data_IF_429032827279
#
_entry.id   IF_429032827279
#
_cell.length_a   1.000
_cell.length_b   1.000
_cell.length_c   1.000
_cell.angle_alpha   90.00
_cell.angle_beta   90.00
_cell.angle_gamma   90.00
#
_symmetry.space_group_name_H-M   'P 1'
#
loop_
_entity.id
_entity.type
_entity.pdbx_description
1 polymer ?
#
# COMPACT_ATOMS: atom_id res chain seq x y z
N UNK A 1 2.20 -5.09 -34.67
CA UNK A 1 3.14 -4.95 -33.29
C UNK A 1 2.08 -4.37 -32.59
N UNK A 2 1.63 -4.89 -31.30
CA UNK A 2 0.45 -4.55 -30.82
C UNK A 2 1.51 -3.43 -29.46
N UNK A 3 0.31 -2.75 -28.96
CA UNK A 3 0.37 -1.75 -27.67
C UNK A 3 -0.18 -1.94 -26.53
N UNK A 4 0.28 -2.18 -25.43
CA UNK A 4 -0.06 -2.53 -23.99
C UNK A 4 0.00 -1.63 -23.23
N UNK A 5 -1.07 -1.59 -22.06
CA UNK A 5 -1.66 -0.26 -21.36
C UNK A 5 -1.43 -0.97 -19.61
N UNK A 6 -0.47 -0.56 -19.12
CA UNK A 6 -0.69 -1.20 -17.86
C UNK A 6 -1.60 -0.98 -17.03
N UNK A 7 -1.83 -1.08 -16.24
CA UNK A 7 -3.08 -1.11 -15.25
C UNK A 7 -3.64 -1.44 -14.16
N UNK A 8 -3.54 -0.76 -12.70
CA UNK A 8 -3.42 -1.51 -11.63
C UNK A 8 -4.90 -2.01 -11.28
N UNK A 9 -5.92 -3.25 -11.93
CA UNK A 9 -7.19 -3.68 -11.53
C UNK A 9 -7.61 -3.56 -10.09
N UNK A 10 -7.15 -3.81 -9.12
CA UNK A 10 -7.33 -3.65 -8.08
C UNK A 10 -6.83 -2.58 -6.86
N UNK A 11 -6.71 -1.04 -7.92
CA UNK A 11 -6.36 -0.12 -6.88
C UNK A 11 -7.30 0.47 -6.17
N UNK A 12 -7.07 0.88 -5.18
CA UNK A 12 -8.38 1.93 -4.39
C UNK A 12 -8.02 3.37 -4.64
N UNK A 13 -7.17 3.86 -5.26
CA UNK A 13 -6.45 4.84 -5.66
C UNK A 13 -6.52 5.53 -6.77
N UNK A 14 -7.41 6.14 -7.64
CA UNK A 14 -7.48 6.72 -9.06
C UNK A 14 -5.52 7.39 -9.70
N UNK A 15 -4.70 7.52 -8.41
CA UNK A 15 -3.71 7.99 -8.71
C UNK A 15 -2.81 7.27 -9.24
N UNK A 16 -2.72 5.81 -9.24
CA UNK A 16 -2.56 5.06 -10.19
C UNK A 16 -2.90 5.00 -10.98
N UNK A 17 -3.98 4.91 -11.73
CA UNK A 17 -4.77 5.37 -13.25
C UNK A 17 -4.12 6.63 -13.44
N UNK A 18 -4.33 7.58 -13.51
CA UNK A 18 -3.40 8.70 -13.65
C UNK A 18 -1.65 8.57 -14.19
N UNK A 19 -1.26 7.54 -13.36
CA UNK A 19 -0.23 7.33 -14.06
C UNK A 19 -0.09 6.29 -15.59
N UNK A 20 -1.21 5.33 -15.42
CA UNK A 20 -1.75 4.61 -17.01
C UNK A 20 -1.86 5.46 -17.86
N UNK A 21 -2.93 6.38 -17.62
CA UNK A 21 -3.23 7.75 -18.32
C UNK A 21 -2.25 8.51 -19.01
N UNK A 22 -0.93 8.83 -18.33
CA UNK A 22 0.13 9.06 -19.00
C UNK A 22 0.81 8.64 -19.90
N UNK A 23 0.64 7.29 -19.71
CA UNK A 23 1.38 6.29 -20.70
C UNK A 23 0.61 6.69 -21.57
N UNK A 24 -0.54 6.57 -21.61
CA UNK A 24 -1.85 6.00 -22.66
C UNK A 24 -1.39 6.90 -23.83
N UNK A 25 -1.07 8.62 -23.45
CA UNK A 25 -1.14 9.65 -23.66
C UNK A 25 0.18 9.87 -25.35
N UNK A 26 0.96 8.36 -25.18
CA UNK A 26 1.99 8.39 -26.07
C UNK A 26 1.48 7.16 -26.98
N UNK A 27 0.68 6.51 -26.72
CA UNK A 27 0.46 5.49 -27.19
C UNK A 27 -0.62 5.26 -28.62
N UNK A 28 -0.53 5.00 -29.91
CA UNK A 28 -1.37 5.06 -31.03
C UNK A 28 -2.64 4.30 -30.83
N UNK A 29 -2.81 3.09 -30.23
CA UNK A 29 -4.19 2.48 -29.76
C UNK A 29 -3.61 1.61 -27.90
N UNK A 30 -4.69 1.28 -27.88
CA UNK A 30 -4.87 0.35 -26.90
C UNK A 30 -5.12 -1.31 -27.07
N UNK A 31 -4.25 -1.44 -27.62
CA UNK A 31 -4.76 -3.52 -28.15
C UNK A 31 -4.94 -4.31 -27.16
N UNK A 32 -4.25 -3.95 -25.75
CA UNK A 32 -4.69 -4.93 -24.81
C UNK A 32 -4.06 -4.26 -23.52
N UNK A 33 -5.02 -4.63 -22.90
CA UNK A 33 -4.73 -3.98 -20.81
C UNK A 33 -3.78 -5.22 -19.83
N UNK A 34 -2.88 -4.75 -19.63
CA UNK A 34 -1.88 -5.37 -18.59
C UNK A 34 -1.95 -5.46 -17.66
N UNK A 35 -2.59 -6.21 -16.53
CA UNK A 35 -2.46 -6.23 -15.10
C UNK A 35 -1.20 -5.84 -14.45
N UNK A 36 -0.95 -4.72 -13.88
CA UNK A 36 0.13 -4.92 -13.13
C UNK A 36 0.32 -6.19 -12.08
N UNK A 37 -0.70 -5.94 -11.29
CA UNK A 37 -0.19 -7.41 -10.28
C UNK A 37 -0.05 -8.54 -11.07
N UNK A 38 -0.15 -8.71 -12.46
CA UNK A 38 -0.25 -9.57 -13.35
C UNK A 38 0.58 -10.36 -14.45
N UNK A 39 1.57 -9.27 -14.51
CA UNK A 39 2.57 -8.89 -15.33
C UNK A 39 3.26 -10.76 -16.13
N UNK A 40 3.28 -11.51 -15.00
CA UNK A 40 4.07 -12.42 -15.11
C UNK A 40 3.19 -13.77 -16.41
N UNK A 41 1.85 -13.80 -16.00
CA UNK A 41 1.02 -14.68 -16.28
C UNK A 41 0.30 -13.86 -18.02
N UNK A 42 1.11 -12.66 -18.43
CA UNK A 42 0.15 -12.13 -19.02
C UNK A 42 0.42 -13.20 -20.38
N UNK A 43 -0.31 -13.18 -21.43
CA UNK A 43 0.04 -13.91 -22.98
C UNK A 43 -0.72 -13.03 -23.35
N UNK A 44 0.13 -13.16 -24.59
CA UNK A 44 -0.68 -12.52 -26.42
C UNK A 44 -0.04 -13.43 -27.37
N UNK A 45 -0.57 -13.46 -28.82
CA UNK A 45 0.12 -13.93 -30.18
C UNK A 45 1.26 -13.61 -30.40
N UNK A 46 2.02 -12.14 -30.08
CA UNK A 46 2.84 -11.48 -30.56
C UNK A 46 3.53 -10.92 -29.48
N UNK A 47 4.95 -9.82 -29.50
CA UNK A 47 4.92 -8.97 -28.64
C UNK A 47 4.00 -7.89 -28.19
N UNK A 48 4.54 -7.14 -27.28
CA UNK A 48 2.94 -6.16 -27.16
C UNK A 48 3.83 -5.30 -26.46
N UNK A 49 4.57 -3.66 -27.17
CA UNK A 49 5.32 -2.74 -26.35
C UNK A 49 4.38 -2.33 -25.52
N UNK A 50 4.93 -1.63 -24.65
CA UNK A 50 4.83 -1.39 -22.99
C UNK A 50 5.26 -0.18 -22.65
N UNK A 51 4.60 0.78 -21.99
CA UNK A 51 5.17 1.86 -21.33
C UNK A 51 5.28 1.32 -19.73
N UNK A 52 6.11 1.17 -19.10
CA UNK A 52 6.34 0.74 -17.75
C UNK A 52 6.48 1.41 -16.69
N UNK A 53 5.76 2.00 -16.42
CA UNK A 53 5.40 3.29 -15.46
C UNK A 53 4.77 2.73 -14.27
N UNK A 54 5.07 3.62 -13.18
CA UNK A 54 3.49 3.53 -11.93
C UNK A 54 4.67 3.22 -10.75
N UNK A 55 3.71 2.17 -9.91
CA UNK A 55 4.41 1.60 -8.70
C UNK A 55 4.65 0.23 -8.35
N UNK A 56 5.77 -0.56 -8.38
CA UNK A 56 5.85 -1.97 -8.30
C UNK A 56 6.39 -2.27 -7.22
N UNK A 57 6.44 -3.93 -7.29
CA UNK A 57 6.60 -4.69 -6.13
C UNK A 57 5.84 -4.78 -4.78
N UNK A 58 4.43 -4.47 -4.89
CA UNK A 58 3.62 -4.64 -4.19
C UNK A 58 3.16 -6.61 -3.47
N UNK A 59 3.77 -7.56 -4.55
CA UNK A 59 3.82 -8.60 -4.77
C UNK A 59 5.59 -8.61 -5.34
N UNK A 60 6.16 -9.21 -4.68
CA UNK A 60 7.52 -9.58 -5.66
C UNK A 60 7.61 -11.19 -6.11
N UNK A 61 6.27 -11.88 -6.47
CA UNK A 61 6.43 -13.30 -6.45
C UNK A 61 6.20 -12.76 -7.65
N UNK A 62 5.10 -12.36 -8.84
CA UNK A 62 4.86 -12.05 -9.65
C UNK A 62 5.64 -11.13 -10.85
N UNK A 63 7.53 -11.73 -10.94
CA UNK A 63 8.16 -11.07 -11.46
C UNK A 63 9.02 -12.48 -11.62
N UNK A 64 9.65 -12.47 -12.79
CA UNK A 64 9.85 -11.41 -13.95
C UNK A 64 8.22 -11.33 -14.79
N UNK A 65 8.37 -10.02 -15.54
CA UNK A 65 7.05 -10.25 -16.20
C UNK A 65 7.56 -11.09 -17.54
N UNK A 66 6.27 -11.01 -18.42
CA UNK A 66 5.98 -12.09 -19.56
C UNK A 66 6.84 -11.77 -20.56
N UNK A 67 7.70 -12.86 -21.12
CA UNK A 67 8.74 -12.42 -22.46
C UNK A 67 7.91 -12.27 -23.52
N UNK A 68 6.13 -11.61 -23.30
CA UNK A 68 5.67 -11.42 -24.56
C UNK A 68 5.52 -9.63 -24.18
N UNK A 69 5.63 -9.36 -23.06
CA UNK A 69 5.69 -7.69 -22.79
C UNK A 69 7.01 -7.27 -23.42
N UNK A 70 7.59 -6.48 -24.31
CA UNK A 70 8.22 -5.49 -25.11
C UNK A 70 8.09 -4.33 -23.92
N UNK A 71 9.53 -4.20 -22.81
CA UNK A 71 8.95 -2.95 -22.03
C UNK A 71 9.98 -1.74 -22.14
N UNK A 72 9.46 -0.61 -22.28
CA UNK A 72 10.74 0.71 -22.02
C UNK A 72 9.82 0.90 -20.59
N UNK A 73 11.26 0.61 -19.54
CA UNK A 73 11.20 1.13 -18.11
C UNK A 73 11.42 2.27 -17.62
N UNK A 74 10.47 3.66 -17.46
CA UNK A 74 10.35 5.11 -17.20
C UNK A 74 9.80 5.05 -16.19
N UNK A 75 9.93 5.79 -15.01
CA UNK A 75 9.10 6.60 -14.37
C UNK A 75 8.46 5.16 -13.13
N UNK A 76 9.50 4.71 -12.70
CA UNK A 76 8.94 3.37 -11.96
C UNK A 76 9.40 4.11 -10.49
N UNK A 77 8.30 3.43 -9.46
CA UNK A 77 8.67 3.64 -8.17
C UNK A 77 8.76 2.18 -7.88
N UNK A 78 9.73 1.80 -6.73
CA UNK A 78 9.55 0.14 -6.39
C UNK A 78 9.65 0.38 -4.64
N UNK A 79 8.35 0.26 -3.83
CA UNK A 79 8.73 0.22 -2.83
C UNK A 79 9.27 -0.68 -2.08
N UNK A 80 9.70 0.31 -0.74
CA UNK A 80 10.72 0.00 0.17
C UNK A 80 10.39 -0.92 1.19
N UNK A 81 8.84 -0.83 1.10
CA UNK A 81 8.28 -1.53 2.18
C UNK A 81 8.54 -3.43 2.04
N UNK A 82 8.62 -3.94 2.72
CA UNK A 82 8.92 -5.44 3.24
C UNK A 82 7.60 -5.81 3.53
N UNK A 83 7.16 -6.49 3.08
CA UNK A 83 5.69 -7.31 3.68
C UNK A 83 5.60 -8.46 3.70
N UNK A 84 7.05 -9.17 2.95
CA UNK A 84 6.88 -10.54 3.35
C UNK A 84 8.39 -11.42 3.71
N UNK A 85 9.42 -10.43 4.48
CA UNK A 85 10.47 -10.38 4.88
C UNK A 85 11.64 -10.67 3.68
N UNK A 86 11.14 -10.41 2.22
CA UNK A 86 12.19 -11.11 1.82
C UNK A 86 13.23 -9.77 0.83
N UNK A 87 13.07 -8.88 1.84
CA UNK A 87 14.04 -7.15 1.41
C UNK A 87 14.63 -7.48 -0.10
N UNK A 88 15.42 -7.20 -1.04
CA UNK A 88 15.92 -6.82 -2.18
C UNK A 88 15.86 -8.19 -2.89
N UNK A 89 15.55 -9.09 -2.17
CA UNK A 89 16.14 -10.51 -2.94
C UNK A 89 15.37 -10.92 -4.37
N UNK A 90 14.19 -10.13 -4.35
CA UNK A 90 13.77 -9.70 -5.75
C UNK A 90 14.06 -9.81 -6.76
N UNK A 91 15.22 -8.55 -6.60
CA UNK A 91 16.30 -8.18 -7.41
C UNK A 91 17.88 -9.12 -7.91
N UNK A 92 17.83 -10.01 -6.74
CA UNK A 92 18.58 -11.04 -7.22
C UNK A 92 18.38 -12.26 -8.51
N UNK A 93 19.15 -12.82 -9.14
CA UNK A 93 19.15 -13.83 -9.88
C UNK A 93 18.41 -13.60 -11.19
N UNK A 94 17.24 -14.45 -11.32
CA UNK A 94 15.91 -13.67 -12.54
C UNK A 94 15.30 -12.38 -12.60
N UNK A 95 15.09 -12.01 -11.60
CA UNK A 95 14.53 -10.78 -11.36
C UNK A 95 15.42 -9.66 -11.16
N UNK A 96 16.79 -9.71 -11.02
CA UNK A 96 17.61 -8.27 -11.27
C UNK A 96 18.02 -8.85 -12.66
N UNK A 97 18.31 -10.16 -13.23
CA UNK A 97 18.54 -10.55 -14.67
C UNK A 97 17.58 -9.55 -15.62
N UNK A 98 16.24 -9.65 -15.47
CA UNK A 98 15.34 -9.29 -16.08
C UNK A 98 15.54 -7.44 -16.44
N UNK A 99 15.62 -6.91 -15.08
CA UNK A 99 15.90 -5.71 -15.36
C UNK A 99 17.09 -4.70 -16.15
N UNK A 100 18.30 -5.96 -15.74
CA UNK A 100 19.78 -6.10 -16.58
C UNK A 100 19.74 -5.72 -17.90
N UNK A 101 18.79 -7.26 -18.77
CA UNK A 101 18.32 -7.14 -19.88
C UNK A 101 17.49 -5.98 -20.76
N UNK A 102 16.70 -5.09 -19.72
CA UNK A 102 16.22 -4.22 -20.71
C UNK A 102 16.56 -2.99 -20.06
N UNK A 103 17.80 -3.21 -19.34
CA UNK A 103 18.43 -1.42 -18.65
C UNK A 103 18.94 -0.51 -20.09
N UNK A 104 18.96 0.52 -19.79
CA UNK A 104 18.84 1.49 -18.79
C UNK A 104 17.36 1.61 -17.82
N UNK A 105 16.78 1.29 -16.90
CA UNK A 105 15.54 1.68 -15.86
C UNK A 105 15.28 2.82 -15.74
N UNK A 106 14.55 3.34 -15.77
CA UNK A 106 14.05 4.75 -15.71
C UNK A 106 13.56 4.79 -14.17
N UNK A 107 14.15 5.01 -13.21
CA UNK A 107 13.61 5.30 -11.89
C UNK A 107 12.76 7.03 -11.94
N UNK A 108 11.77 6.08 -10.93
CA UNK A 108 11.22 7.68 -10.58
C UNK A 108 11.66 8.99 -9.49
N UNK A 109 12.11 8.44 -8.46
CA UNK A 109 12.74 9.16 -7.58
C UNK A 109 14.21 8.20 -7.06
N UNK A 110 14.48 9.07 -6.07
CA UNK A 110 15.64 8.43 -5.85
C UNK A 110 15.96 7.43 -5.42
N UNK A 111 15.39 6.87 -4.55
CA UNK A 111 14.88 6.14 -3.10
C UNK A 111 15.08 4.22 -4.52
N UNK A 112 14.30 4.40 -5.36
CA UNK A 112 14.48 3.25 -6.25
C UNK A 112 15.71 3.69 -6.78
N UNK A 113 16.18 4.57 -7.48
CA UNK A 113 17.62 4.70 -8.24
C UNK A 113 18.69 3.89 -7.05
N UNK A 114 18.87 4.54 -6.36
CA UNK A 114 19.37 3.93 -5.40
C UNK A 114 19.52 2.34 -5.07
N UNK A 115 18.25 2.17 -5.06
CA UNK A 115 17.71 0.89 -4.96
C UNK A 115 18.14 -0.52 -6.22
N UNK A 116 17.97 0.00 -7.09
CA UNK A 116 18.72 -0.14 -8.58
C UNK A 116 20.07 -0.68 -8.62
N UNK A 117 20.74 0.83 -8.48
CA UNK A 117 22.22 1.37 -8.05
C UNK A 117 22.88 0.17 -7.56
N UNK A 118 22.52 -0.01 -6.34
CA UNK A 118 22.86 -0.88 -5.18
C UNK A 118 23.46 -2.77 -5.84
N UNK A 119 21.90 -2.79 -6.44
CA UNK A 119 22.05 -4.30 -6.90
C UNK A 119 22.26 -4.32 -8.22
N UNK A 120 23.20 -3.09 -8.96
CA UNK A 120 23.70 -3.24 -9.89
C UNK A 120 23.07 -3.54 -11.25
N UNK A 121 21.64 -2.72 -11.09
CA UNK A 121 20.98 -2.53 -12.69
C UNK A 121 21.26 -0.89 -12.89
N UNK A 122 21.58 -1.09 -13.99
CA UNK A 122 21.97 0.06 -14.89
C UNK A 122 20.56 1.36 -14.83
N UNK A 123 20.42 1.86 -13.62
CA UNK A 123 19.72 2.91 -14.18
C UNK A 123 19.80 4.41 -13.63
N UNK A 124 18.78 5.38 -14.10
CA UNK A 124 19.03 6.56 -14.48
C UNK A 124 17.28 7.40 -13.59
N UNK A 125 17.72 8.82 -13.00
CA UNK A 125 16.69 9.33 -12.60
C UNK A 125 15.72 9.86 -13.75
N UNK A 126 14.50 9.25 -13.88
CA UNK A 126 13.73 10.01 -15.02
C UNK A 126 12.52 11.12 -14.52
N UNK A 127 12.62 10.78 -13.19
CA UNK A 127 11.08 11.47 -13.00
C UNK A 127 9.90 10.68 -12.96
N UNK A 128 8.52 11.25 -12.94
CA UNK A 128 7.17 10.84 -13.28
C UNK A 128 6.74 11.35 -14.61
N UNK A 129 6.14 10.05 -14.77
CA UNK A 129 5.78 10.10 -16.54
C UNK A 129 4.08 10.93 -16.39
N UNK A 130 3.50 11.40 -15.58
CA UNK A 130 2.56 12.16 -15.23
C UNK A 130 2.94 13.66 -15.42
N UNK A 131 4.43 14.04 -15.55
CA UNK A 131 5.00 15.64 -16.28
C UNK A 131 4.58 15.90 -17.52
N UNK A 132 4.10 14.67 -18.10
CA UNK A 132 4.09 14.60 -19.77
C UNK A 132 2.49 14.82 -19.73
N UNK A 133 1.56 14.30 -19.32
CA UNK A 133 0.55 14.57 -19.51
C UNK A 133 0.23 16.64 -20.10
N UNK A 134 -0.70 16.04 -21.49
CA UNK A 134 -0.68 16.86 -21.99
C UNK A 134 -1.97 17.86 -21.59
N UNK A 135 -2.03 19.61 -22.16
CA UNK A 135 -3.13 20.19 -21.44
C UNK A 135 -4.01 19.91 -22.55
N UNK A 136 -5.30 19.72 -22.14
CA UNK A 136 -6.84 19.16 -22.60
C UNK A 136 -7.38 21.06 -23.45
N UNK A 137 -7.50 20.71 -24.84
CA UNK A 137 -8.14 21.50 -25.55
C UNK A 137 -10.06 22.24 -24.61
N UNK A 138 -10.14 23.49 -24.98
CA UNK A 138 -11.40 23.79 -24.69
C UNK A 138 -12.18 23.59 -23.48
N UNK A 139 -11.47 23.42 -21.93
CA UNK A 139 -11.47 23.43 -20.84
C UNK A 139 -11.72 25.22 -19.89
N UNK A 140 -12.89 24.92 -19.73
CA UNK A 140 -13.24 26.68 -19.33
C UNK A 140 -12.44 26.85 -17.49
N UNK A 141 -11.75 27.86 -17.49
CA UNK A 141 -11.06 27.92 -16.17
C UNK A 141 -12.58 28.33 -15.13
N UNK A 142 -12.65 27.78 -13.82
CA UNK A 142 -13.29 28.03 -12.98
C UNK A 142 -12.79 28.66 -11.78
N UNK A 143 -13.41 29.21 -11.05
CA UNK A 143 -13.22 29.93 -9.41
C UNK A 143 -13.26 28.71 -8.33
N UNK A 144 -13.02 27.51 -8.89
CA UNK A 144 -12.89 26.32 -7.53
C UNK A 144 -11.27 26.40 -7.14
N UNK A 145 -11.20 26.29 -5.89
CA UNK A 145 -9.90 25.86 -5.19
C UNK A 145 -10.30 24.50 -5.07
N UNK A 146 -9.54 23.36 -5.83
CA UNK A 146 -9.71 22.11 -5.07
C UNK A 146 -8.68 22.04 -3.62
N UNK A 147 -9.04 21.13 -2.61
CA UNK A 147 -8.88 20.30 -1.81
C UNK A 147 -8.52 18.80 -2.28
N UNK A 148 -7.22 18.61 -2.19
CA UNK A 148 -7.40 17.15 -2.52
C UNK A 148 -6.43 16.30 -1.66
N UNK A 149 -7.57 15.02 -1.07
CA UNK A 149 -7.06 14.31 -0.03
C UNK A 149 -6.20 15.22 1.25
N UNK A 150 -6.66 16.33 1.66
CA UNK A 150 -6.40 16.98 2.58
C UNK A 150 -7.10 16.19 4.01
N UNK A 151 -6.35 16.32 5.25
CA UNK A 151 -7.08 16.00 6.29
C UNK A 151 -7.89 17.04 6.93
N UNK A 152 -9.30 16.59 7.74
CA UNK A 152 -9.97 17.28 7.91
C UNK A 152 -9.30 18.89 9.02
N UNK A 153 -8.76 18.60 9.74
CA UNK A 153 -7.48 19.85 10.44
C UNK A 153 -6.89 20.74 9.68
N UNK A 154 -6.80 20.83 8.58
CA UNK A 154 -5.58 20.95 7.66
C UNK A 154 -7.16 21.97 6.23
N UNK A 155 -8.03 21.32 5.99
CA UNK A 155 -9.34 21.87 5.29
C UNK A 155 -9.82 23.06 6.43
N UNK A 156 -10.12 22.72 7.31
CA UNK A 156 -10.48 24.23 8.25
C UNK A 156 -10.00 24.80 8.50
N UNK A 157 -8.59 24.88 8.45
CA UNK A 157 -7.88 26.39 8.43
C UNK A 157 -7.88 26.95 7.21
N UNK A 158 -7.67 25.89 5.63
CA UNK A 158 -7.43 26.74 4.77
C UNK A 158 -8.82 27.74 4.41
N UNK A 159 -10.11 27.02 4.91
CA UNK A 159 -11.75 27.28 4.67
C UNK A 159 -11.47 28.60 5.64
N UNK A 160 -11.01 28.36 6.62
CA UNK A 160 -11.20 29.72 7.65
C UNK A 160 -10.04 30.72 7.29
N UNK A 161 -8.79 30.59 6.85
CA UNK A 161 -7.87 31.57 6.29
C UNK A 161 -8.46 32.33 5.03
N UNK A 162 -9.43 32.10 4.13
CA UNK A 162 -10.13 32.22 3.32
C UNK A 162 -10.97 32.14 3.04
N UNK A 163 -12.21 32.79 3.63
CA UNK A 163 -13.36 32.35 3.35
C UNK A 163 -14.31 32.79 2.48
N UNK A 164 -13.66 33.62 1.34
CA UNK A 164 -14.33 34.11 0.39
C UNK A 164 -13.91 32.91 -1.02
N UNK A 165 -13.19 32.08 -0.84
CA UNK A 165 -12.78 31.40 -1.52
C UNK A 165 -13.69 29.56 -1.95
N UNK A 166 -14.08 29.44 -3.16
CA UNK A 166 -14.63 28.59 -3.62
C UNK A 166 -14.23 27.24 -3.71
N UNK A 167 -13.65 26.75 -1.89
CA UNK A 167 -13.08 25.78 -2.00
C UNK A 167 -13.84 23.84 -1.83
N UNK A 168 -13.58 23.18 -3.16
CA UNK A 168 -14.12 21.77 -3.19
C UNK A 168 -13.12 21.14 -2.87
N UNK A 169 -13.60 20.04 -2.16
CA UNK A 169 -12.86 18.75 -1.37
C UNK A 169 -12.98 17.63 -2.60
N UNK A 170 -12.13 16.91 -2.83
CA UNK A 170 -11.78 15.98 -3.81
C UNK A 170 -10.87 14.82 -3.26
N UNK A 171 -11.72 13.54 -3.48
CA UNK A 171 -10.73 12.20 -3.42
C UNK A 171 -10.24 11.73 -4.38
N UNK A 172 -9.10 10.88 -3.95
CA UNK A 172 -8.44 10.46 -4.71
C UNK A 172 -8.81 8.64 -4.50
N UNK A 173 -9.49 8.24 -2.96
CA UNK A 173 -9.27 7.36 -2.69
C UNK A 173 -10.87 6.45 -3.42
N UNK A 174 -10.98 5.60 -3.97
CA UNK A 174 -12.00 5.07 -4.72
C UNK A 174 -12.39 3.11 -3.78
N UNK A 175 -13.98 3.08 -3.88
CA UNK A 175 -13.72 1.89 -3.42
C UNK A 175 -13.43 0.61 -4.58
N UNK A 176 -12.45 -0.14 -4.23
CA UNK A 176 -11.88 -0.78 -4.64
C UNK A 176 -12.64 -1.82 -5.41
N UNK A 177 -13.88 -2.68 -4.93
CA UNK A 177 -14.68 -3.79 -5.06
C UNK A 177 -15.40 -2.82 -6.61
N UNK A 178 -15.86 -1.76 -6.40
CA UNK A 178 -16.97 -1.12 -6.76
C UNK A 178 -16.12 -0.45 -8.25
N UNK A 179 -14.80 -0.18 -7.99
CA UNK A 179 -13.67 0.50 -9.15
C UNK A 179 -13.35 -0.80 -9.89
N UNK A 180 -13.05 -1.34 -9.53
CA UNK A 180 -12.27 -2.80 -10.03
C UNK A 180 -13.62 -3.28 -11.07
N UNK A 181 -14.84 -3.03 -10.90
CA UNK A 181 -16.34 -3.67 -11.39
C UNK A 181 -15.85 -2.97 -12.96
N UNK A 182 -14.95 -1.60 -13.01
CA UNK A 182 -15.23 -0.66 -14.04
C UNK A 182 -14.45 -1.41 -15.06
N UNK A 183 -14.59 -1.18 -16.25
CA UNK A 183 -13.72 -1.16 -17.49
C UNK A 183 -12.62 -0.51 -17.66
N UNK A 184 -11.37 -0.90 -18.17
CA UNK A 184 -10.10 0.28 -17.96
C UNK A 184 -10.15 1.57 -18.93
N UNK A 185 -11.26 1.49 -19.55
CA UNK A 185 -11.54 2.68 -20.76
C UNK A 185 -12.60 3.61 -20.15
N UNK A 186 -13.16 3.26 -19.09
CA UNK A 186 -14.20 3.60 -18.01
C UNK A 186 -13.62 4.61 -16.91
N UNK A 187 -12.70 3.76 -15.92
CA UNK A 187 -11.70 4.50 -15.31
C UNK A 187 -10.31 5.25 -16.18
N UNK A 188 -10.63 4.92 -17.09
CA UNK A 188 -9.51 6.42 -17.76
C UNK A 188 -10.23 7.78 -17.89
N UNK A 189 -11.48 7.37 -18.56
CA UNK A 189 -12.29 8.41 -18.65
C UNK A 189 -12.77 8.99 -17.80
N UNK A 190 -12.66 8.33 -16.06
CA UNK A 190 -13.07 8.91 -14.49
C UNK A 190 -11.40 10.12 -14.81
N UNK A 191 -10.43 9.39 -14.57
CA UNK A 191 -9.29 10.07 -14.70
C UNK A 191 -9.04 11.22 -15.41
N UNK A 192 -9.81 11.48 -17.08
CA UNK A 192 -9.76 12.76 -17.86
C UNK A 192 -10.76 13.47 -17.43
N UNK A 193 -11.68 12.89 -16.64
CA UNK A 193 -12.37 13.98 -16.35
C UNK A 193 -12.00 14.94 -14.82
N UNK A 194 -11.51 14.31 -14.04
CA UNK A 194 -10.65 14.75 -13.35
C UNK A 194 -10.01 15.53 -13.46
N UNK A 195 -8.56 15.38 -14.39
CA UNK A 195 -7.70 15.89 -14.91
C UNK A 195 -8.10 17.52 -15.49
N UNK A 196 -9.24 17.32 -16.65
CA UNK A 196 -9.58 18.30 -17.10
C UNK A 196 -10.22 19.32 -15.64
N UNK A 197 -10.73 19.02 -14.41
CA UNK A 197 -11.60 19.20 -13.57
C UNK A 197 -10.41 20.33 -12.84
N UNK A 198 -8.91 19.69 -12.82
CA UNK A 198 -7.43 20.02 -12.38
C UNK A 198 -7.14 21.09 -13.17
N UNK A 199 -7.35 20.80 -14.54
CA UNK A 199 -6.58 22.12 -15.30
C UNK A 199 -7.82 23.26 -15.50
N UNK A 200 -8.86 23.22 -15.47
CA UNK A 200 -9.67 24.10 -14.76
C UNK A 200 -10.01 24.83 -13.56
N UNK A 201 -9.62 24.57 -12.42
CA UNK A 201 -9.26 25.03 -11.06
C UNK A 201 -8.64 26.44 -11.46
N UNK A 202 -9.06 27.32 -10.28
CA UNK A 202 -8.20 28.19 -9.90
C UNK A 202 -6.41 28.07 -9.57
N UNK A 203 -6.91 26.68 -8.50
CA UNK A 203 -5.56 26.24 -7.77
C UNK A 203 -6.13 24.99 -7.05
N UNK A 204 -5.02 24.07 -7.01
CA UNK A 204 -4.98 22.61 -5.92
C UNK A 204 -4.40 22.76 -4.31
N UNK A 205 -4.55 22.03 -3.47
CA UNK A 205 -3.77 22.22 -2.66
C UNK A 205 -4.48 20.55 -2.51
N UNK A 206 -3.17 19.74 -2.10
CA UNK A 206 -3.04 18.80 -2.31
C UNK A 206 -2.12 17.83 -1.75
N UNK A 207 -2.18 16.59 -0.59
CA UNK A 207 -1.49 15.72 -0.26
C UNK A 207 -0.88 14.75 -1.71
N UNK A 208 -1.30 14.52 -2.42
CA UNK A 208 -1.17 13.73 -3.18
C UNK A 208 -0.49 13.94 -4.46
N UNK A 209 0.69 13.28 -4.57
CA UNK A 209 2.06 13.21 -5.77
C UNK A 209 1.28 13.42 -7.12
N UNK A 210 0.47 12.52 -7.21
CA UNK A 210 -0.12 11.92 -8.45
C UNK A 210 -1.54 13.09 -8.97
N UNK A 211 -1.65 13.88 -7.81
CA UNK A 211 -2.29 15.29 -7.82
C UNK A 211 -1.39 16.35 -8.63
N UNK A 212 -0.43 16.54 -7.61
CA UNK A 212 0.58 17.84 -7.69
C UNK A 212 1.30 17.72 -8.94
N UNK A 213 2.20 16.51 -9.33
CA UNK A 213 2.54 16.43 -10.43
C UNK A 213 1.50 16.47 -12.02
N UNK A 214 0.63 15.94 -12.52
CA UNK A 214 -0.18 16.25 -13.20
C UNK A 214 -0.72 18.02 -12.83
N UNK A 215 -0.71 19.07 -12.16
CA UNK A 215 -1.31 20.01 -12.37
C UNK A 215 -0.01 20.63 -12.52
N UNK A 216 1.34 20.22 -12.42
CA UNK A 216 2.67 20.97 -13.22
C UNK A 216 2.38 20.78 -14.72
N UNK A 217 2.01 19.97 -14.96
CA UNK A 217 1.73 19.39 -16.45
C UNK A 217 0.53 20.17 -17.16
N UNK A 218 -0.37 20.39 -16.70
CA UNK A 218 -1.49 20.76 -16.57
C UNK A 218 -1.58 22.93 -16.91
N UNK A 219 -0.33 23.14 -16.23
CA UNK A 219 -0.11 24.52 -15.49
C UNK A 219 -1.17 25.15 -14.70
N UNK A 220 -1.64 24.44 -13.88
CA UNK A 220 -2.77 24.56 -12.56
C UNK A 220 -1.69 24.95 -11.21
N UNK A 221 -2.01 26.10 -10.64
CA UNK A 221 -1.04 26.46 -9.65
C UNK A 221 -1.27 25.33 -8.42
N UNK A 222 -0.34 24.74 -7.84
CA UNK A 222 -0.29 23.67 -6.66
C UNK A 222 0.48 23.87 -5.72
N UNK A 223 -0.15 23.34 -4.30
CA UNK A 223 0.55 23.44 -3.08
C UNK A 223 0.38 22.27 -3.12
N UNK A 224 1.74 21.38 -2.98
CA UNK A 224 2.00 20.08 -2.42
C UNK A 224 1.79 20.17 -0.44
N UNK A 225 0.93 19.15 0.14
CA UNK A 225 1.22 19.04 1.27
C UNK A 225 1.71 17.72 1.89
N UNK A 226 3.24 18.06 2.23
CA UNK A 226 4.15 16.86 2.45
C UNK A 226 4.14 16.58 4.25
N UNK A 227 4.04 15.10 4.25
CA UNK A 227 4.33 14.20 5.46
C UNK A 227 5.79 14.00 5.35
N UNK A 228 6.65 14.23 6.20
CA UNK A 228 8.03 13.71 6.27
C UNK A 228 7.69 11.86 6.20
N UNK A 229 6.93 11.32 6.85
CA UNK A 229 6.96 9.73 6.81
C UNK A 229 6.92 9.51 5.21
N UNK A 230 6.58 10.15 3.83
CA UNK A 230 6.53 10.16 2.93
C UNK A 230 7.53 10.55 2.25
N UNK A 231 9.29 10.86 3.12
CA UNK A 231 10.40 11.66 2.86
C UNK A 231 10.87 10.97 1.46
N UNK A 232 11.39 9.54 1.36
CA UNK A 232 12.39 9.00 -0.01
C UNK A 232 11.96 9.61 -1.43
N UNK A 233 9.97 8.79 -1.36
CA UNK A 233 9.51 8.96 -2.56
C UNK A 233 9.46 10.33 -2.96
N UNK A 234 9.45 11.36 -2.24
CA UNK A 234 8.46 12.36 -2.39
C UNK A 234 10.19 13.88 -2.59
N UNK A 235 10.65 13.57 -1.56
CA UNK A 235 12.01 14.59 -1.76
C UNK A 235 12.61 14.98 -3.59
N UNK A 236 12.75 13.59 -4.41
CA UNK A 236 13.43 14.11 -5.24
C UNK A 236 11.85 15.26 -6.36
N UNK A 237 11.00 15.63 -5.93
CA UNK A 237 10.18 16.32 -6.66
C UNK A 237 9.66 17.27 -5.89
N UNK A 238 10.29 17.39 -4.81
CA UNK A 238 10.21 19.17 -3.43
C UNK A 238 11.22 19.96 -4.26
N UNK A 239 12.04 20.03 -5.14
CA UNK A 239 12.56 21.12 -6.11
C UNK A 239 11.53 21.50 -7.10
N UNK A 240 10.81 20.57 -7.67
CA UNK A 240 9.62 20.83 -9.06
C UNK A 240 8.30 22.18 -8.00
N UNK A 241 8.21 21.54 -7.07
CA UNK A 241 6.76 22.20 -6.67
C UNK A 241 7.00 22.91 -5.42
N UNK A 242 5.83 23.55 -5.53
CA UNK A 242 5.57 24.51 -4.02
C UNK A 242 5.46 23.25 -3.06
N UNK A 243 5.65 23.38 -2.15
CA UNK A 243 5.32 22.34 -0.94
C UNK A 243 5.41 23.19 0.49
N UNK A 244 4.47 22.67 1.51
CA UNK A 244 4.78 22.63 2.63
C UNK A 244 4.36 21.50 3.76
N UNK A 245 5.35 21.37 4.78
CA UNK A 245 5.03 20.47 5.50
C UNK A 245 3.60 20.33 6.12
N UNK A 246 2.98 19.96 7.24
CA UNK A 246 1.87 19.93 7.13
C UNK A 246 1.83 20.52 8.57
N UNK A 247 3.07 20.29 9.37
CA UNK A 247 3.36 20.82 10.67
C UNK A 247 2.98 22.29 10.19
N UNK A 248 3.43 22.97 9.44
CA UNK A 248 3.28 24.41 9.19
C UNK A 248 2.45 24.42 7.85
N UNK A 249 1.32 24.24 8.11
CA UNK A 249 0.48 24.18 7.02
C UNK A 249 -0.25 25.43 6.69
N UNK A 250 -0.72 25.79 7.75
CA UNK A 250 -1.22 27.13 7.73
C UNK A 250 -0.33 28.54 7.26
N UNK A 251 1.47 28.71 7.51
CA UNK A 251 2.20 29.42 6.74
C UNK A 251 2.36 29.28 5.28
N UNK A 252 2.71 27.97 4.94
CA UNK A 252 2.64 27.54 3.50
C UNK A 252 1.63 28.09 2.69
N UNK A 253 0.17 27.54 3.34
CA UNK A 253 -0.85 27.89 2.48
C UNK A 253 -1.01 29.75 2.19
N UNK A 254 -0.80 30.88 3.72
CA UNK A 254 -0.77 31.73 3.05
C UNK A 254 0.50 32.80 2.28
N UNK A 255 1.66 31.51 1.88
CA UNK A 255 2.91 31.90 0.76
C UNK A 255 2.07 31.63 -0.52
N UNK A 256 1.47 30.66 -0.30
CA UNK A 256 0.97 29.75 -1.59
C UNK A 256 -0.33 30.94 -2.27
N UNK A 257 -1.02 31.35 -1.30
CA UNK A 257 -2.24 32.34 -1.16
C UNK A 257 -3.22 32.05 -2.39
N UNK A 258 -4.20 30.87 -1.94
CA UNK A 258 -5.00 30.87 -2.82
C UNK A 258 -5.96 31.66 -3.74
N UNK A 259 -6.04 33.00 -3.20
CA UNK A 259 -6.65 34.19 -3.68
C UNK A 259 -6.20 34.56 -4.51
N UNK A 260 -4.42 34.56 -4.99
CA UNK A 260 -3.95 34.74 -6.16
C UNK A 260 -2.83 33.77 -6.09
N UNK A 261 -2.86 32.69 -6.80
CA UNK A 261 -2.04 31.78 -6.61
C UNK A 261 -1.14 32.26 -7.75
N UNK A 262 0.06 32.20 -7.85
CA UNK A 262 1.30 32.31 -9.12
C UNK A 262 1.33 31.03 -9.57
N UNK A 263 1.82 31.36 -10.80
CA UNK A 263 2.11 30.49 -11.82
C UNK A 263 3.26 28.86 -11.11
N UNK A 264 3.08 28.35 -11.60
CA UNK A 264 4.31 26.89 -10.88
C UNK A 264 5.58 26.91 -11.63
N UNK A 265 6.84 26.66 -10.51
CA UNK A 265 7.72 26.69 -11.57
C UNK A 265 7.74 25.63 -12.91
N UNK A 266 8.65 26.16 -13.46
CA UNK A 266 8.74 25.40 -15.53
C UNK A 266 10.12 24.29 -14.76
N UNK A 267 10.90 24.26 -13.84
CA UNK A 267 11.83 23.36 -13.48
C UNK A 267 11.80 21.46 -14.15
N UNK A 268 10.27 21.47 -14.08
CA UNK A 268 10.06 20.03 -14.74
C UNK A 268 10.05 19.95 -16.20
N UNK A 269 10.51 21.37 -16.94
CA UNK A 269 10.19 21.09 -18.19
C UNK A 269 11.58 20.31 -18.82
N UNK A 270 12.07 20.26 -19.05
CA UNK A 270 13.58 18.54 -18.69
C UNK A 270 13.04 17.60 -19.24
N UNK A 271 12.43 17.29 -17.61
CA UNK A 271 12.38 16.05 -17.49
C UNK A 271 11.31 15.73 -18.02
N UNK A 272 10.02 16.46 -18.26
CA UNK A 272 9.02 16.30 -19.67
C UNK A 272 9.75 16.21 -20.50
N UNK A 273 10.81 17.04 -21.22
CA UNK A 273 11.08 16.60 -22.71
C UNK A 273 11.97 15.09 -23.05
N UNK A 274 12.76 15.03 -21.80
CA UNK A 274 13.43 13.64 -21.82
C UNK A 274 12.36 12.27 -21.82
N UNK A 275 11.55 12.31 -21.37
CA UNK A 275 10.30 11.05 -20.50
C UNK A 275 9.64 11.44 -22.33
N UNK A 276 9.54 12.59 -22.45
CA UNK A 276 8.77 12.58 -23.83
C UNK A 276 9.19 11.47 -25.07
N UNK A 277 10.61 12.39 -25.06
CA UNK A 277 11.74 12.13 -26.10
C UNK A 277 11.70 10.11 -26.12
N UNK A 278 12.12 10.04 -25.20
CA UNK A 278 12.48 8.07 -24.48
C UNK A 278 10.82 7.81 -25.08
N UNK A 279 9.78 7.79 -24.55
CA UNK A 279 8.64 7.29 -25.01
C UNK A 279 8.44 7.31 -26.51
N UNK A 280 8.41 8.29 -27.11
CA UNK A 280 8.39 8.47 -28.71
C UNK A 280 9.08 7.43 -29.52
N UNK A 281 10.58 7.66 -29.27
CA UNK A 281 11.70 7.29 -29.62
C UNK A 281 11.05 5.37 -29.89
N UNK A 282 11.05 4.96 -28.35
CA UNK A 282 10.69 3.82 -28.00
C UNK A 282 9.51 2.89 -28.81
N UNK A 283 8.37 4.07 -29.43
CA UNK A 283 7.05 3.34 -29.86
C UNK A 283 7.52 3.70 -31.23
N UNK A 284 8.48 4.14 -31.98
CA UNK A 284 9.08 4.73 -33.05
C UNK A 284 9.76 3.49 -33.53
N UNK A 285 10.78 2.98 -32.50
CA UNK A 285 11.75 1.95 -32.78
C UNK A 285 10.71 0.39 -33.57
N UNK A 286 11.14 0.58 -34.60
CA UNK A 286 10.05 -1.22 -34.95
C UNK A 286 11.29 -2.56 -34.45
N UNK A 287 12.90 -2.15 -34.44
CA UNK A 287 12.93 -3.13 -33.14
C UNK A 287 12.35 -3.78 -32.32
N UNK A 288 12.33 -5.04 -32.20
CA UNK A 288 11.79 -6.01 -31.14
C UNK A 288 12.82 -6.38 -30.26
N UNK A 289 13.15 -6.06 -28.88
CA UNK A 289 13.90 -6.18 -28.07
C UNK A 289 14.32 -7.78 -28.03
N UNK A 290 14.65 -8.75 -28.26
CA UNK A 290 15.03 -9.98 -28.03
C UNK A 290 14.38 -10.25 -26.05
N UNK A 291 13.30 -10.97 -26.28
CA UNK A 291 12.82 -11.20 -25.11
C UNK A 291 13.69 -11.82 -23.92
N UNK A 292 13.29 -11.49 -22.82
CA UNK A 292 14.22 -12.14 -21.30
C UNK A 292 13.45 -13.25 -21.20
N UNK A 293 14.07 -14.46 -21.39
CA UNK A 293 13.27 -15.70 -21.45
C UNK A 293 14.03 -17.16 -20.71
N UNK A 294 14.75 -17.02 -19.94
CA UNK A 294 15.23 -17.70 -18.73
C UNK A 294 15.06 -19.42 -19.29
N UNK A 295 15.82 -20.17 -18.60
CA UNK A 295 15.40 -21.82 -18.40
C UNK A 295 14.01 -21.27 -17.32
N UNK A 296 13.10 -21.82 -17.59
CA UNK A 296 11.87 -21.99 -16.58
C UNK A 296 12.40 -22.70 -15.16
N UNK A 297 13.23 -23.73 -15.14
CA UNK A 297 14.01 -24.50 -14.17
C UNK A 297 14.60 -23.28 -13.46
N UNK A 298 15.50 -22.22 -13.83
CA UNK A 298 16.20 -21.07 -13.41
C UNK A 298 14.76 -20.06 -12.87
N UNK A 299 13.61 -19.82 -13.09
CA UNK A 299 12.83 -19.34 -12.59
C UNK A 299 12.16 -19.96 -11.50
N UNK A 300 11.71 -20.73 -11.44
CA UNK A 300 11.16 -21.70 -10.77
C UNK A 300 12.23 -21.84 -9.27
N UNK A 301 13.18 -21.88 -9.39
CA UNK A 301 13.94 -22.29 -8.36
C UNK A 301 14.35 -21.16 -8.01
N UNK A 302 14.69 -19.88 -8.22
CA UNK A 302 14.56 -18.43 -7.72
C UNK A 302 12.95 -18.52 -7.15
N UNK A 303 11.81 -18.14 -7.51
CA UNK A 303 10.78 -17.94 -7.13
C UNK A 303 10.55 -19.00 -5.82
N UNK A 304 11.06 -20.41 -5.54
CA UNK A 304 10.70 -21.46 -4.87
C UNK A 304 11.53 -20.36 -3.56
N UNK A 305 13.14 -19.75 -3.47
CA UNK A 305 13.62 -19.57 -3.10
C UNK A 305 13.07 -18.39 -2.20
N UNK A 306 12.36 -17.33 -2.85
CA UNK A 306 11.36 -16.35 -2.33
C UNK A 306 10.16 -16.44 -1.21
N UNK A 307 10.01 -17.74 -1.87
CA UNK A 307 8.78 -17.67 -1.17
C UNK A 307 8.89 -19.04 0.10
N UNK A 308 10.49 -19.47 0.27
CA UNK A 308 10.64 -20.51 1.88
C UNK A 308 11.33 -19.04 2.40
N UNK A 309 11.85 -18.15 2.03
CA UNK A 309 12.31 -16.73 2.67
C UNK A 309 11.09 -16.78 3.05
N UNK A 310 9.92 -16.06 2.95
CA UNK A 310 8.65 -15.66 3.16
C UNK A 310 7.94 -16.09 4.70
N UNK A 311 8.02 -18.08 4.07
CA UNK A 311 7.21 -18.89 4.54
C UNK A 311 8.04 -18.47 6.05
N UNK A 312 9.43 -18.41 5.98
CA UNK A 312 10.66 -18.32 7.45
C UNK A 312 9.90 -17.32 8.20
N UNK A 313 9.96 -15.98 7.79
CA UNK A 313 9.38 -14.68 8.32
C UNK A 313 8.09 -15.06 8.81
N UNK A 314 6.76 -15.53 8.21
CA UNK A 314 5.54 -15.78 8.82
C UNK A 314 5.74 -17.03 9.89
N UNK A 315 6.55 -17.72 9.86
CA UNK A 315 6.61 -18.71 11.34
C UNK A 315 7.30 -18.40 12.02
N UNK A 316 8.04 -17.04 11.81
CA UNK A 316 8.84 -16.48 13.28
C UNK A 316 7.87 -15.46 13.65
N UNK A 317 6.96 -14.92 13.20
CA UNK A 317 5.75 -14.34 13.54
C UNK A 317 5.00 -14.72 14.54
N UNK A 318 4.33 -16.35 13.60
CA UNK A 318 3.32 -17.13 14.09
C UNK A 318 3.96 -17.35 15.48
N UNK A 319 5.59 -18.28 16.16
CA UNK A 319 5.88 -18.42 17.02
C UNK A 319 5.89 -17.08 17.83
N UNK A 320 6.35 -16.22 17.47
CA UNK A 320 6.00 -15.01 18.85
C UNK A 320 4.45 -14.68 18.84
N UNK A 321 3.60 -15.22 18.35
CA UNK A 321 1.96 -15.27 18.59
C UNK A 321 1.83 -16.30 19.80
N UNK A 322 2.30 -17.45 19.01
CA UNK A 322 1.89 -18.51 19.68
C UNK A 322 2.63 -18.43 21.04
N UNK A 323 4.23 -17.83 21.46
CA UNK A 323 4.75 -17.94 22.31
C UNK A 323 3.56 -16.82 23.37
N UNK A 324 2.90 -15.57 23.18
CA UNK A 324 2.24 -14.73 23.49
C UNK A 324 1.04 -15.33 24.09
N UNK A 325 -0.13 -16.51 23.13
CA UNK A 325 -0.98 -17.34 23.43
C UNK A 325 -0.40 -18.18 24.85
N UNK A 326 0.99 -18.67 24.86
CA UNK A 326 1.57 -19.36 25.91
C UNK A 326 1.70 -18.60 27.17
N UNK A 327 1.98 -17.03 27.13
CA UNK A 327 1.67 -16.63 28.18
C UNK A 327 0.72 -16.28 29.03
N UNK A 328 -0.39 -15.80 28.03
CA UNK A 328 -1.53 -15.63 28.39
C UNK A 328 -2.34 -16.85 28.97
N UNK A 329 -1.95 -18.09 28.73
CA UNK A 329 -2.50 -19.53 29.21
C UNK A 329 -2.10 -19.73 30.59
N UNK A 330 -0.50 -19.12 30.53
CA UNK A 330 -0.19 -19.75 32.20
C UNK A 330 -0.59 -18.73 33.10
N UNK A 331 -0.60 -17.31 32.82
CA UNK A 331 -1.63 -16.32 33.49
C UNK A 331 -2.99 -16.54 33.71
N UNK A 332 -3.51 -17.53 32.90
CA UNK A 332 -4.97 -18.41 33.30
C UNK A 332 -4.57 -19.06 34.48
N UNK A 333 -3.85 -20.45 34.28
CA UNK A 333 -3.88 -21.00 35.41
C UNK A 333 -3.76 -20.37 36.87
N UNK A 334 -2.65 -19.24 36.89
CA UNK A 334 -2.35 -18.57 37.72
C UNK A 334 -4.03 -18.13 38.55
N UNK A 335 -4.48 -17.64 37.41
CA UNK A 335 -5.99 -17.25 37.84
C UNK A 335 -6.91 -18.11 38.78
N UNK A 336 -6.85 -19.33 37.91
CA UNK A 336 -7.94 -20.78 38.19
C UNK A 336 -7.11 -20.77 39.58
N UNK A 337 -6.22 -20.81 40.00
CA UNK A 337 -5.51 -21.39 41.37
C UNK A 337 -6.00 -20.33 42.34
N UNK A 338 -6.10 -19.19 42.41
CA UNK A 338 -6.48 -18.15 43.15
C UNK A 338 -8.29 -18.13 43.68
N UNK A 339 -9.01 -18.52 41.73
CA UNK A 339 -10.10 -18.84 42.26
C UNK A 339 -10.94 -20.21 42.90
N UNK A 340 -9.79 -21.26 42.71
CA UNK A 340 -10.08 -22.24 43.55
C UNK A 340 -10.46 -22.06 45.23
N UNK A 341 -10.24 -20.68 45.54
CA UNK A 341 -10.29 -20.46 47.28
C UNK A 341 -11.56 -20.08 47.22
N UNK A 342 -12.40 -19.43 46.81
CA UNK A 342 -14.02 -19.02 47.21
C UNK A 342 -14.96 -19.67 46.26
N UNK A 343 -15.93 -20.41 46.56
CA UNK A 343 -16.86 -21.51 46.08
C UNK A 343 -18.48 -20.91 45.15
N UNK A 344 -18.33 -19.44 45.61
CA UNK A 344 -19.35 -18.48 44.69
C UNK A 344 -19.38 -18.24 43.46
N UNK A 345 -17.80 -17.71 42.83
CA UNK A 345 -17.20 -17.05 41.93
C UNK A 345 -17.00 -18.18 40.90
N UNK A 346 -16.77 -19.10 40.79
CA UNK A 346 -16.28 -20.43 40.39
C UNK A 346 -16.79 -20.49 39.24
N UNK A 347 -18.81 -20.34 39.32
CA UNK A 347 -19.85 -20.90 38.33
C UNK A 347 -19.57 -19.33 37.16
N UNK A 348 -19.58 -18.05 37.61
CA UNK A 348 -18.85 -17.17 36.65
C UNK A 348 -18.11 -17.23 35.95
N UNK A 349 -16.74 -17.39 36.43
CA UNK A 349 -15.38 -18.09 35.99
C UNK A 349 -15.08 -19.23 34.97
N UNK A 350 -16.31 -20.19 35.58
CA UNK A 350 -16.38 -21.67 34.44
C UNK A 350 -17.30 -20.74 33.33
N UNK A 351 -18.10 -20.07 33.11
CA UNK A 351 -19.00 -19.65 32.10
C UNK A 351 -18.13 -18.34 31.45
N UNK A 352 -16.95 -17.62 31.73
CA UNK A 352 -15.95 -17.01 31.41
C UNK A 352 -15.04 -17.89 31.10
N UNK A 353 -14.81 -18.66 31.61
CA UNK A 353 -13.88 -20.61 30.57
C UNK A 353 -14.12 -21.07 29.38
N UNK A 354 -15.02 -21.10 29.83
CA UNK A 354 -16.13 -21.71 28.27
C UNK A 354 -16.03 -20.86 27.18
N UNK A 355 -16.52 -19.52 27.77
CA UNK A 355 -16.19 -18.44 26.26
C UNK A 355 -14.69 -18.64 25.88
N UNK A 356 -14.27 -19.03 26.28
CA UNK A 356 -12.50 -18.69 26.11
C UNK A 356 -11.87 -20.00 25.69
N UNK A 357 -12.97 -20.93 26.25
CA UNK A 357 -12.01 -22.09 24.98
C UNK A 357 -12.61 -22.51 23.78
N UNK A 358 -14.23 -21.42 23.60
CA UNK A 358 -14.62 -21.36 22.27
C UNK A 358 -13.69 -20.42 21.61
N UNK A 359 -13.43 -19.30 22.21
CA UNK A 359 -12.43 -18.23 21.44
C UNK A 359 -10.74 -19.11 21.03
N UNK A 360 -10.47 -19.89 21.87
CA UNK A 360 -9.56 -21.08 21.73
C UNK A 360 -10.09 -21.61 21.05
N UNK A 361 -10.82 -22.62 20.49
CA UNK A 361 -11.48 -23.50 19.30
C UNK A 361 -11.33 -22.98 18.68
N UNK A 362 -12.13 -21.30 18.05
CA UNK A 362 -12.02 -20.48 16.98
C UNK A 362 -10.74 -20.27 16.56
N UNK A 363 -10.24 -19.60 17.49
CA UNK A 363 -8.28 -19.74 17.16
C UNK A 363 -7.59 -20.52 16.94
N UNK A 364 -7.43 -21.68 17.23
CA UNK A 364 -7.07 -22.83 16.91
C UNK A 364 -8.23 -23.21 15.76
N UNK A 365 -8.78 -22.97 15.29
CA UNK A 365 -9.72 -23.32 14.56
C UNK A 365 -9.64 -22.32 12.89
N UNK A 366 -9.13 -21.32 13.61
CA UNK A 366 -8.29 -20.31 12.68
C UNK A 366 -6.66 -20.66 12.19
N UNK A 367 -6.28 -21.12 13.39
CA UNK A 367 -4.86 -21.32 13.26
C UNK A 367 -4.59 -22.69 11.89
N UNK A 368 -5.66 -23.66 12.59
CA UNK A 368 -5.95 -25.01 11.38
C UNK A 368 -6.50 -24.22 10.38
N UNK A 369 -7.44 -23.50 9.97
CA UNK A 369 -7.80 -22.87 8.83
C UNK A 369 -6.49 -22.36 8.04
N UNK A 370 -5.91 -21.46 8.71
CA UNK A 370 -4.50 -21.03 8.25
C UNK A 370 -3.21 -22.17 7.98
N UNK A 371 -3.31 -23.01 8.51
CA UNK A 371 -2.75 -24.74 8.06
C UNK A 371 -3.21 -25.19 7.40
N UNK A 372 -4.51 -25.28 7.16
CA UNK A 372 -4.98 -25.95 6.03
C UNK A 372 -5.28 -25.47 4.52
N UNK A 373 -4.89 -23.79 4.79
CA UNK A 373 -4.72 -22.56 4.45
C UNK A 373 -2.90 -22.67 3.57
N UNK A 374 -2.47 -23.35 4.40
CA UNK A 374 -0.71 -23.79 4.19
C UNK A 374 -0.60 -24.57 3.57
N UNK A 375 -1.61 -25.44 3.86
CA UNK A 375 -1.55 -27.04 2.99
C UNK A 375 -2.24 -26.78 1.49
N UNK A 376 -3.34 -26.00 1.42
CA UNK A 376 -3.91 -25.50 -0.09
C UNK A 376 -2.77 -24.71 -0.63
N UNK A 377 -1.59 -23.89 0.05
CA UNK A 377 -1.19 -23.17 -0.49
C UNK A 377 0.07 -24.10 -0.99
N UNK A 378 0.56 -25.17 0.04
CA UNK A 378 1.17 -25.82 -0.56
C UNK A 378 0.88 -26.90 -1.57
N UNK A 379 -0.26 -27.32 -1.65
CA UNK A 379 -1.20 -28.37 -2.64
C UNK A 379 -1.13 -26.94 -3.80
N UNK A 380 -1.48 -26.21 -3.73
CA UNK A 380 -1.29 -25.10 -4.48
C UNK A 380 -0.07 -24.40 -5.15
N UNK A 381 1.14 -24.88 -4.18
CA UNK A 381 2.65 -24.74 -5.10
C UNK A 381 2.86 -25.79 -6.01
N UNK A 382 2.25 -27.14 -5.40
CA UNK A 382 2.05 -28.23 -6.10
C UNK A 382 0.93 -27.83 -7.49
N UNK A 383 0.15 -27.31 -7.65
CA UNK A 383 -0.29 -26.72 -8.62
C UNK A 383 0.23 -25.91 -9.75
N UNK A 384 1.06 -24.84 -8.92
CA UNK A 384 2.19 -24.18 -9.61
C UNK A 384 3.00 -24.12 -10.15
N UNK A 385 3.69 -26.11 -10.69
CA UNK A 385 4.15 -26.85 -11.22
C UNK A 385 3.45 -27.41 -12.48
N UNK A 386 1.94 -27.12 -12.18
CA UNK A 386 1.06 -27.83 -13.76
C UNK A 386 0.59 -26.28 -14.28
N UNK A 387 0.86 -25.05 -13.47
CA UNK A 387 0.01 -24.03 -14.08
C UNK A 387 0.70 -22.54 -13.11
N UNK A 388 1.98 -22.11 -14.15
CA UNK A 388 2.31 -21.26 -13.72
C UNK A 388 1.52 -19.88 -14.05
N UNK A 389 0.35 -19.88 -14.64
CA UNK A 389 -0.85 -18.52 -14.55
C UNK A 389 -1.35 -18.72 -13.60
N UNK A 390 -1.23 -19.93 -12.51
CA UNK A 390 -2.45 -19.51 -11.41
C UNK A 390 -1.92 -19.45 -10.28
N UNK A 391 -0.48 -19.02 -10.39
CA UNK A 391 0.54 -18.54 -9.11
C UNK A 391 0.37 -16.90 -9.53
N UNK A 392 0.53 -16.41 -10.28
CA UNK A 392 0.47 -15.21 -10.96
C UNK A 392 -0.68 -14.65 -10.75
N UNK A 393 -1.84 -15.22 -10.86
CA UNK A 393 -3.22 -14.58 -11.02
C UNK A 393 -3.62 -14.58 -9.19
N UNK A 394 -2.80 -15.32 -8.54
CA UNK A 394 -2.70 -15.31 -6.97
C UNK A 394 -1.84 -14.07 -6.26
N UNK A 395 -0.79 -14.53 -6.74
CA UNK A 395 0.00 -13.26 -6.88
C UNK A 395 -0.39 -11.84 -6.82
N UNK A 396 -1.56 -11.50 -7.89
CA UNK A 396 -1.93 -10.52 -8.10
C UNK A 396 -3.60 -10.16 -6.74
N UNK A 397 -3.77 -11.28 -6.51
CA UNK A 397 -4.77 -11.57 -5.41
C UNK A 397 -4.28 -11.72 -4.13
N UNK A 398 -2.63 -12.05 -3.88
CA UNK A 398 -1.69 -11.20 -2.69
C UNK A 398 -1.34 -10.08 -2.92
N UNK A 399 -1.31 -9.41 -3.45
CA UNK A 399 -1.09 -7.68 -3.85
C UNK A 399 -2.49 -7.27 -3.22
N UNK A 400 -3.40 -7.63 -3.51
CA UNK A 400 -4.43 -7.41 -3.13
C UNK A 400 -4.88 -7.64 -1.47
N UNK A 401 -4.31 -8.79 -1.23
CA UNK A 401 -4.14 -9.04 0.28
C UNK A 401 -2.80 -8.50 0.66
N UNK A 402 -2.02 -8.28 0.69
CA UNK A 402 -0.61 -7.37 0.74
C UNK A 402 -1.54 -5.73 0.80
N UNK A 403 -2.21 -5.10 0.10
CA UNK A 403 -3.13 -4.12 0.52
C UNK A 403 -3.93 -4.17 1.56
N UNK A 404 -4.91 -5.47 1.87
CA UNK A 404 -5.22 -5.41 2.52
C UNK A 404 -4.46 -6.48 4.15
N UNK A 405 -3.51 -6.36 3.89
CA UNK A 405 -2.61 -7.25 5.14
C UNK A 405 -1.73 -5.97 5.22
N UNK A 406 -1.20 -4.80 4.28
CA UNK A 406 -0.68 -3.37 4.50
C UNK A 406 -2.08 -2.74 5.75
N UNK A 407 -3.35 -2.71 5.10
CA UNK A 407 -4.52 -2.77 5.74
C UNK A 407 -4.55 -3.24 7.32
N UNK A 408 -4.90 -4.68 7.18
CA UNK A 408 -4.48 -5.56 8.12
C UNK A 408 -2.87 -5.42 8.86
N UNK A 409 -1.95 -4.75 9.00
CA UNK A 409 -0.74 -4.85 9.13
C UNK A 409 -0.89 -3.45 9.80
N UNK A 410 -1.56 -2.45 9.45
CA UNK A 410 -1.82 -1.61 9.82
C UNK A 410 -3.38 -1.49 10.82
N UNK A 411 -4.49 -2.52 10.53
CA UNK A 411 -5.00 -2.95 11.54
C UNK A 411 -4.93 -3.78 12.73
N UNK A 412 -3.36 -4.58 12.65
CA UNK A 412 -2.98 -5.51 12.82
C UNK A 412 -1.76 -4.64 14.42
N UNK A 413 -1.24 -3.56 13.95
CA UNK A 413 -0.64 -2.61 13.90
C UNK A 413 -1.63 -1.93 15.29
N UNK A 414 -2.86 -1.43 14.42
CA UNK A 414 -3.86 -1.27 14.55
C UNK A 414 -4.82 -1.89 16.11
N UNK A 415 -4.37 -3.18 15.76
CA UNK A 415 -5.35 -4.43 16.54
C UNK A 415 -4.27 -4.33 17.35
N UNK A 416 -2.72 -4.47 17.34
CA UNK A 416 -1.84 -4.46 18.41
C UNK A 416 -1.33 -3.43 19.52
N UNK A 417 -2.10 -1.99 18.84
CA UNK A 417 -2.06 -1.22 19.87
C UNK A 417 -3.32 -0.94 20.38
N UNK A 418 -4.60 -1.59 19.60
CA UNK A 418 -5.68 -2.16 20.84
C UNK A 418 -5.80 -2.77 21.95
N UNK A 419 -4.64 -4.07 20.75
CA UNK A 419 -4.72 -5.28 22.41
C UNK A 419 -3.74 -4.92 23.36
N UNK A 420 -2.73 -3.92 22.97
CA UNK A 420 -2.07 -2.79 23.64
C UNK A 420 -3.05 -2.01 24.71
N UNK A 421 -4.32 -1.19 24.14
CA UNK A 421 -4.64 -0.49 24.84
C UNK A 421 -5.78 -1.62 25.75
N UNK A 422 -6.34 -2.53 25.24
CA UNK A 422 -7.24 -3.59 25.87
C UNK A 422 -6.30 -4.03 26.66
N UNK A 423 -4.98 -4.73 26.75
CA UNK A 423 -4.11 -5.33 27.43
C UNK A 423 -3.54 -4.37 28.83
N UNK A 424 -3.62 -3.05 28.49
CA UNK A 424 -3.47 -1.26 29.77
C UNK A 424 -4.88 -1.78 30.42
N UNK A 425 -5.33 -1.85 29.73
CA UNK A 425 -6.90 -1.25 30.19
C UNK A 425 -7.35 -2.44 30.98
N UNK A 426 -7.38 -3.92 30.42
CA UNK A 426 -7.27 -5.30 31.16
C UNK A 426 -6.60 -5.23 32.69
N UNK A 427 -5.50 -4.81 32.57
CA UNK A 427 -4.56 -4.68 33.53
C UNK A 427 -4.84 -3.72 34.92
N UNK A 428 -5.16 -2.21 34.05
CA UNK A 428 -6.05 -1.49 35.19
C UNK A 428 -7.41 -2.30 35.80
N UNK A 429 -8.03 -3.28 34.99
CA UNK A 429 -9.12 -3.85 35.22
C UNK A 429 -8.36 -4.72 36.20
N UNK A 430 -7.30 -5.98 36.16
CA UNK A 430 -7.04 -6.39 37.50
C UNK A 430 -6.21 -5.86 38.56
N UNK A 431 -5.44 -4.70 37.96
CA UNK A 431 -5.39 -4.25 39.75
C UNK A 431 -6.35 -3.17 40.45
N UNK A 432 -7.36 -3.05 39.61
CA UNK A 432 -8.86 -2.70 40.23
C UNK A 432 -9.42 -4.02 40.72
N UNK A 433 -9.69 -4.47 40.21
CA UNK A 433 -10.18 -6.08 40.36
C UNK A 433 -9.49 -6.83 42.12
N UNK A 434 -7.93 -6.95 41.76
CA UNK A 434 -7.27 -7.32 42.64
C UNK A 434 -7.10 -6.30 44.18
N UNK A 435 -7.48 -4.98 44.06
CA UNK A 435 -7.76 -4.03 44.62
C UNK A 435 -9.37 -4.29 45.43
N UNK A 436 -10.43 -4.78 44.48
CA UNK A 436 -11.62 -5.05 44.84
C UNK A 436 -11.39 -6.71 45.81
N UNK A 437 -10.30 -7.38 45.57
CA UNK A 437 -10.40 -8.63 46.04
C UNK A 437 -9.58 -8.37 47.16
N UNK A 438 -8.80 -7.64 47.27
CA UNK A 438 -8.22 -7.57 48.54
C UNK A 438 -9.24 -6.58 49.49
N UNK A 439 -9.64 -5.76 49.49
CA UNK A 439 -10.87 -5.19 50.12
C UNK A 439 -11.36 -6.54 50.42
N UNK A 440 -12.62 -7.47 49.21
CA UNK A 440 -13.62 -7.91 49.88
C UNK A 440 -12.84 -9.38 50.77
N UNK A 441 -11.10 -9.80 50.80
CA UNK A 441 -11.14 -10.18 51.61
C UNK A 441 -10.57 -9.70 53.26
N UNK A 442 -10.56 -8.49 52.98
CA UNK A 442 -10.53 -8.11 54.60
C UNK A 442 -12.29 -7.44 55.00
N UNK A 443 -12.95 -7.10 54.16
CA UNK A 443 -14.29 -7.89 54.62
C UNK A 443 -14.84 -8.75 55.29
N UNK A 444 -14.77 -10.11 54.20
CA UNK A 444 -14.77 -11.50 54.91
C UNK A 444 -13.93 -12.00 56.05
N UNK A 445 -12.80 -11.65 56.12
CA UNK A 445 -12.32 -11.28 57.32
C UNK A 445 -12.57 -10.95 58.54
N UNK A 446 -13.16 -9.64 58.60
CA UNK A 446 -13.49 -8.94 59.04
C UNK A 446 -14.92 -9.43 59.94
N UNK A 447 -15.92 -10.10 58.72
CA UNK A 447 -17.37 -10.93 59.11
C UNK A 447 -16.48 -12.19 59.70
N UNK A 448 -16.06 -13.08 59.80
CA UNK A 448 -14.91 -13.83 60.23
C UNK A 448 -15.05 -13.66 61.91
N UNK A 449 -14.08 -12.72 61.65
CA UNK A 449 -14.30 -11.99 63.20
C UNK A 449 -14.73 -11.26 64.31
N UNK A 450 -16.18 -11.53 63.51
CA UNK A 450 -17.85 -11.34 64.29
C UNK A 450 -18.28 -12.14 63.85
N UNK A 451 -18.12 -13.20 63.19
CA UNK A 451 -18.94 -14.44 63.75
C UNK A 451 -18.31 -15.44 64.79
N UNK A 452 -16.77 -15.24 64.95
CA UNK A 452 -16.31 -16.01 66.51
C UNK A 452 -16.83 -15.07 67.32
N UNK A 453 -16.93 -13.97 67.50
CA UNK A 453 -17.43 -13.20 68.57
C UNK A 453 -19.42 -13.64 69.03
N UNK A 454 -20.03 -13.50 68.09
CA UNK A 454 -21.03 -14.18 68.40
C UNK A 454 -21.44 -15.87 68.40
N UNK A 455 -20.56 -16.35 68.76
CA UNK A 455 -20.55 -17.30 69.07
C UNK A 455 -19.79 -18.04 71.16
N UNK A 456 -19.75 -16.78 71.26
CA UNK A 456 -18.66 -16.84 72.52
C UNK A 456 -19.55 -16.01 73.50
N UNK A 457 -21.22 -15.93 73.26
CA UNK A 457 -22.16 -15.27 74.87
C UNK A 457 -23.20 -16.70 74.81
#
# INVERSE_FOLDING_TARGET
MKFGLVVNLKTDNIGDDIQSYAAKCFLPAVDCVIDREQMDTFEADESVKTIMNGWYMYSKFNWPPSPQINPLWVSIHITEQDYFGIGERFLDGCGGDYLRHYAPIGARDESTLQMLERNHIPAFLSGCLTLTIPQFSNVEKTNEVLLVDLDEKSEAIVRKMYPAENFQSVTHNVNAEEYSALSAEDRLRRVEKLLRRYQGAKCVITSRLHCALPCLALQTPVLLVYKREYAPRMQSFLTLLRYTEIDSFGEGVRAFDPANPKANSEAYLPIRGDLSRRCREFLKDDRITKPYSPPWRDVYLWQKSLLSTAEFASRKEIAELTSWIRQLSLGKEYLEGQCRLKDNRVDELLQWNKQLEAGKMYLEQQVATEDARIDELEQWNQQLESGKQYLEQQVAAKDARIAELEKWCQEVTAGKEYVEAQWHAEEQRREADKQRIDELVQQLNGNNNQAENDTAQ
#
